data_IF_007222067952
#
_entry.id   IF_007222067952
#
_cell.length_a   1.000
_cell.length_b   1.000
_cell.length_c   1.000
_cell.angle_alpha   90.00
_cell.angle_beta   90.00
_cell.angle_gamma   90.00
#
_symmetry.space_group_name_H-M   'P 1'
#
loop_
_entity.id
_entity.type
_entity.pdbx_description
1 polymer ?
#
# COMPACT_ATOMS: atom_id res chain seq x y z
N UNK A 1 9.26 12.66 -16.66
CA UNK A 1 8.69 12.73 -15.20
C UNK A 1 8.31 13.71 -13.97
N UNK A 2 7.94 13.47 -13.10
CA UNK A 2 7.65 14.35 -12.46
C UNK A 2 9.78 14.78 -11.49
N UNK A 3 10.32 13.88 -11.34
CA UNK A 3 11.52 13.19 -11.21
C UNK A 3 12.07 14.55 -12.33
N UNK A 4 11.79 14.80 -13.36
CA UNK A 4 12.74 15.46 -14.54
C UNK A 4 12.77 17.53 -14.05
N UNK A 5 11.49 17.80 -13.53
CA UNK A 5 11.55 18.82 -12.91
C UNK A 5 11.69 19.17 -11.69
N UNK A 6 11.98 18.07 -10.61
CA UNK A 6 12.23 18.54 -9.41
C UNK A 6 13.34 17.18 -8.41
N UNK A 7 13.92 16.80 -9.10
CA UNK A 7 15.08 15.48 -9.11
C UNK A 7 14.20 14.48 -8.31
N UNK A 8 14.73 13.76 -8.10
CA UNK A 8 13.87 12.17 -8.09
C UNK A 8 13.63 12.19 -6.67
N UNK A 9 14.26 12.42 -5.34
CA UNK A 9 13.94 12.61 -4.01
C UNK A 9 13.00 13.49 -3.55
N UNK A 10 12.22 14.72 -4.19
CA UNK A 10 11.49 15.57 -3.86
C UNK A 10 10.20 14.92 -5.11
N UNK A 11 10.19 14.77 -6.19
CA UNK A 11 9.45 13.68 -6.69
C UNK A 11 8.79 12.54 -6.16
N UNK A 12 9.76 11.49 -5.35
CA UNK A 12 9.45 10.56 -4.53
C UNK A 12 9.12 10.74 -3.44
N UNK A 13 9.34 11.67 -2.52
CA UNK A 13 8.17 12.21 -1.54
C UNK A 13 7.05 12.42 -1.99
N UNK A 14 7.08 12.84 -2.81
CA UNK A 14 5.98 14.51 -3.22
C UNK A 14 4.54 13.25 -3.46
N UNK A 15 4.97 12.49 -4.43
CA UNK A 15 3.81 11.05 -5.00
C UNK A 15 3.72 10.09 -4.10
N UNK A 16 4.89 9.93 -3.24
CA UNK A 16 4.09 9.03 -1.91
C UNK A 16 3.25 9.51 -1.16
N UNK A 17 3.37 11.06 -0.53
CA UNK A 17 2.85 11.62 0.68
C UNK A 17 1.53 11.42 -0.13
N UNK A 18 1.34 12.22 -1.00
CA UNK A 18 -0.28 12.33 -1.97
C UNK A 18 -1.28 10.63 -2.00
N UNK A 19 -0.27 9.19 -2.74
CA UNK A 19 -0.78 8.28 -2.53
C UNK A 19 -1.18 7.86 -0.98
N UNK A 20 -0.13 8.33 0.20
CA UNK A 20 -0.76 7.62 1.46
C UNK A 20 -1.93 8.32 1.67
N UNK A 21 -1.95 9.75 1.59
CA UNK A 21 -3.46 10.75 1.60
C UNK A 21 -4.49 10.34 0.64
N UNK A 22 -4.50 9.68 -0.34
CA UNK A 22 -5.54 9.64 -0.98
C UNK A 22 -6.11 8.02 -0.60
N UNK A 23 -5.45 7.21 -0.12
CA UNK A 23 -5.76 6.16 1.12
C UNK A 23 -6.89 6.41 2.10
N UNK A 24 -6.52 7.69 2.54
CA UNK A 24 -7.14 8.05 3.92
C UNK A 24 -8.90 8.73 3.87
N UNK A 25 -8.85 8.38 1.87
CA UNK A 25 -10.68 8.39 1.62
C UNK A 25 -11.10 6.95 1.53
N UNK A 26 -10.52 5.80 1.95
CA UNK A 26 -11.27 4.71 1.80
C UNK A 26 -11.61 4.29 2.96
N UNK A 27 -12.93 3.73 2.99
CA UNK A 27 -13.76 3.30 4.21
C UNK A 27 -13.10 2.75 5.26
N UNK A 28 -13.11 3.25 6.28
CA UNK A 28 -12.30 2.38 7.32
C UNK A 28 -10.58 2.88 7.69
N UNK A 29 -10.14 3.12 6.75
CA UNK A 29 -8.55 3.31 6.84
C UNK A 29 -8.05 4.49 7.78
N UNK A 30 -6.93 4.09 8.77
CA UNK A 30 -6.80 4.80 9.54
C UNK A 30 -5.11 5.65 9.09
N UNK A 31 -4.85 6.66 10.26
CA UNK A 31 -3.83 7.53 9.63
C UNK A 31 -2.67 6.83 9.49
N UNK A 32 -2.48 5.44 10.32
CA UNK A 32 -1.47 4.44 10.06
C UNK A 32 -1.35 3.51 8.91
N UNK A 33 -2.31 3.02 8.46
CA UNK A 33 -2.64 2.16 7.48
C UNK A 33 -2.41 3.48 6.23
N UNK A 34 -2.79 4.75 5.96
CA UNK A 34 -2.14 5.95 5.06
C UNK A 34 -0.59 6.17 5.37
N UNK A 35 0.07 6.08 6.18
CA UNK A 35 1.76 6.01 6.75
C UNK A 35 2.04 4.93 5.63
N UNK A 36 1.52 3.79 6.07
CA UNK A 36 2.02 2.65 5.50
C UNK A 36 2.22 2.86 3.68
N UNK A 37 1.11 3.08 3.45
CA UNK A 37 0.49 3.28 2.03
C UNK A 37 1.58 4.25 1.50
N UNK A 38 2.09 5.72 1.96
CA UNK A 38 2.72 6.19 1.83
C UNK A 38 4.34 5.53 1.67
N UNK A 39 4.69 4.97 2.66
CA UNK A 39 6.06 4.32 2.61
C UNK A 39 6.03 3.12 2.06
N UNK A 40 5.16 2.52 1.55
CA UNK A 40 5.26 1.33 0.20
C UNK A 40 5.19 2.35 -1.11
N UNK A 41 4.63 3.31 -1.21
CA UNK A 41 4.54 3.87 -2.44
C UNK A 41 6.45 4.39 -2.19
N UNK A 42 7.30 4.86 -1.20
CA UNK A 42 8.34 5.36 -1.24
C UNK A 42 9.36 4.09 -1.95
N UNK A 43 9.03 3.43 -1.27
CA UNK A 43 9.70 1.80 -1.39
C UNK A 43 9.98 1.65 -3.33
N UNK A 44 8.39 2.16 -3.65
CA UNK A 44 8.22 1.30 -4.88
C UNK A 44 9.08 2.43 -5.67
N UNK A 45 8.83 3.58 -5.44
CA UNK A 45 9.70 4.81 -6.46
C UNK A 45 11.15 4.44 -6.21
N UNK A 46 12.05 3.85 -5.12
CA UNK A 46 13.21 3.38 -5.10
C UNK A 46 13.26 2.19 -5.73
N UNK A 47 13.02 1.40 -5.62
CA UNK A 47 12.84 -0.01 -6.74
C UNK A 47 13.07 0.61 -7.94
N UNK A 48 11.95 1.21 -8.61
CA UNK A 48 12.03 1.71 -10.34
C UNK A 48 13.41 2.45 -10.23
N UNK A 49 13.85 3.11 -9.44
CA UNK A 49 15.42 3.96 -9.61
C UNK A 49 16.65 3.03 -9.53
N UNK A 50 16.15 1.45 -8.67
CA UNK A 50 17.43 0.77 -8.63
C UNK A 50 17.77 0.04 -9.52
N UNK A 51 16.42 -0.33 -10.25
CA UNK A 51 16.22 -1.72 -11.19
C UNK A 51 15.90 -1.12 -12.57
N UNK A 52 15.63 0.22 -12.59
CA UNK A 52 15.46 0.83 -14.13
C UNK A 52 13.91 0.37 -14.59
N UNK A 53 13.08 -0.54 -14.24
CA UNK A 53 11.90 -0.90 -14.48
C UNK A 53 10.78 -1.07 -12.98
N UNK A 54 9.68 -0.94 -13.93
CA UNK A 54 8.42 -1.20 -13.28
C UNK A 54 8.25 -2.59 -12.68
N UNK A 55 8.55 -4.04 -13.34
CA UNK A 55 8.05 -5.19 -13.16
C UNK A 55 8.50 -5.91 -11.51
N UNK A 56 9.07 -5.05 -10.98
CA UNK A 56 9.53 -5.83 -9.67
C UNK A 56 8.15 -5.01 -8.86
N UNK A 57 8.44 -3.51 -8.77
CA UNK A 57 6.94 -2.75 -8.56
C UNK A 57 5.97 -3.63 -8.39
N UNK A 58 5.28 -3.73 -9.35
CA UNK A 58 4.36 -4.16 -9.97
C UNK A 58 3.70 -5.50 -9.45
N UNK A 59 5.01 -7.06 -9.58
CA UNK A 59 4.98 -8.04 -9.14
C UNK A 59 4.90 -8.38 -7.69
N UNK A 60 5.56 -7.17 -7.24
CA UNK A 60 5.48 -6.78 -5.19
C UNK A 60 3.98 -6.37 -4.94
N UNK A 61 3.61 -5.40 -5.82
CA UNK A 61 2.30 -4.94 -5.14
C UNK A 61 1.14 -6.05 -5.64
N UNK A 62 1.04 -6.81 -6.62
CA UNK A 62 0.50 -7.61 -7.07
C UNK A 62 0.13 -8.91 -5.97
N UNK A 63 1.26 -9.27 -5.75
CA UNK A 63 1.47 -9.96 -4.61
C UNK A 63 1.10 -10.10 -3.51
N UNK A 64 1.29 -8.39 -2.85
CA UNK A 64 0.37 -8.05 -1.76
C UNK A 64 -0.90 -8.04 -1.37
N UNK A 65 -1.41 -7.45 -2.75
CA UNK A 65 -3.09 -7.17 -2.86
C UNK A 65 -3.64 -9.14 -3.22
N UNK A 66 -2.69 -9.80 -3.30
CA UNK A 66 -3.47 -10.85 -3.88
C UNK A 66 -3.48 -12.14 -2.59
N UNK A 67 -2.34 -11.51 -1.42
CA UNK A 67 -2.43 -12.15 -0.40
C UNK A 67 -3.14 -11.65 0.61
N UNK A 68 -3.34 -10.30 0.84
CA UNK A 68 -4.19 -9.43 1.72
C UNK A 68 -5.73 -10.42 1.13
N UNK A 69 -6.07 -10.13 0.12
CA UNK A 69 -7.15 -10.12 -0.55
C UNK A 69 -8.20 -11.90 -0.42
N UNK A 70 -7.18 -12.67 -1.42
CA UNK A 70 -7.49 -13.67 -1.56
C UNK A 70 -7.38 -15.08 -0.27
N UNK A 71 -5.38 -15.04 -0.06
CA UNK A 71 -5.23 -15.45 0.80
C UNK A 71 -5.60 -15.81 2.11
N UNK A 72 -5.41 -14.31 2.78
CA UNK A 72 -5.51 -14.21 4.24
C UNK A 72 -6.85 -13.77 4.25
N UNK A 73 -7.68 -13.55 3.76
CA UNK A 73 -9.19 -12.97 3.76
C UNK A 73 -8.96 -11.53 5.12
N UNK A 74 -8.01 -10.49 4.89
CA UNK A 74 -7.68 -9.14 5.20
C UNK A 74 -8.54 -8.41 4.41
N UNK A 75 -9.06 -7.05 4.84
CA UNK A 75 -9.42 -5.90 3.86
C UNK A 75 -8.55 -5.55 3.28
N UNK A 76 -8.52 -5.57 1.87
CA UNK A 76 -7.25 -4.85 1.48
C UNK A 76 -7.79 -3.43 0.92
N UNK A 77 -7.45 -2.63 0.80
CA UNK A 77 -7.82 -0.34 1.24
C UNK A 77 -8.96 -1.06 1.77
N UNK A 78 -9.50 -1.36 2.64
CA UNK A 78 -10.86 -1.37 3.30
C UNK A 78 -11.70 -2.23 2.89
N UNK A 79 -11.49 -2.71 1.63
CA UNK A 79 -12.73 -3.68 0.98
C UNK A 79 -12.48 -5.22 1.14
N UNK A 80 -13.36 -6.14 1.49
CA UNK A 80 -13.25 -7.40 1.74
C UNK A 80 -13.74 -7.99 0.63
N UNK A 81 -12.90 -9.10 -0.07
CA UNK A 81 -12.93 -9.61 -0.69
C UNK A 81 -14.02 -11.21 -0.85
N UNK A 82 -15.05 -11.56 -1.27
CA UNK A 82 -15.48 -12.67 -1.42
C UNK A 82 -15.11 -13.92 -2.00
N UNK A 83 -14.76 -15.09 -1.03
CA UNK A 83 -14.46 -16.47 -1.91
C UNK A 83 -12.68 -16.56 -1.72
N UNK A 84 -12.54 -16.07 -0.63
CA UNK A 84 -10.72 -16.08 -0.10
C UNK A 84 -10.57 -17.39 1.03
N UNK A 85 -9.38 -17.83 0.48
CA UNK A 85 -8.83 -19.08 0.53
C UNK A 85 -8.73 -19.77 2.30
N UNK A 86 -7.95 -18.21 2.93
CA UNK A 86 -8.30 -18.41 4.93
C UNK A 86 -9.45 -17.40 4.77
N UNK A 87 -9.96 -17.80 6.58
CA UNK A 87 -10.64 -16.69 6.84
C UNK A 87 -10.40 -16.74 8.30
N UNK A 88 -9.13 -15.44 8.27
CA UNK A 88 -8.81 -14.77 9.30
C UNK A 88 -9.04 -13.71 10.13
N UNK A 89 -8.38 -14.06 11.34
CA UNK A 89 -9.34 -12.69 12.09
C UNK A 89 -7.81 -12.02 13.15
N UNK A 90 -7.69 -11.10 13.03
CA UNK A 90 -6.71 -10.11 14.01
C UNK A 90 -7.49 -9.87 15.06
N UNK A 91 -6.41 -10.43 16.21
CA UNK A 91 -7.45 -9.46 17.62
C UNK A 91 -5.90 -9.10 18.19
N UNK A 92 -6.97 -7.50 19.03
CA UNK A 92 -5.68 -7.00 19.48
C UNK A 92 -5.96 -5.31 19.68
N UNK A 93 -4.79 -4.31 19.47
CA UNK A 93 -5.48 -3.00 19.80
C UNK A 93 -4.89 -2.98 18.33
N UNK A 94 -6.02 -1.48 17.61
CA UNK A 94 -6.54 -1.33 16.84
C UNK A 94 -5.26 -0.54 15.96
N UNK A 95 -4.85 -0.27 16.62
CA UNK A 95 -3.30 0.22 15.62
C UNK A 95 -1.97 -0.81 15.31
N UNK A 96 -2.15 -1.89 15.77
CA UNK A 96 -1.46 -3.36 15.31
C UNK A 96 -2.23 -3.90 14.53
N UNK A 97 -3.34 -4.42 14.53
CA UNK A 97 -4.56 -4.99 13.74
C UNK A 97 -5.18 -4.23 12.68
N UNK A 98 -4.33 -3.00 12.15
CA UNK A 98 -5.25 -2.27 11.20
C UNK A 98 -6.76 -1.95 11.65
N UNK A 99 -7.33 -2.24 11.98
CA UNK A 99 -8.62 -2.17 12.86
C UNK A 99 -9.75 -3.07 12.21
N UNK A 100 -11.03 -1.93 11.42
CA UNK A 100 -11.49 -2.17 10.43
C UNK A 100 -11.20 -2.12 8.62
N UNK A 101 -10.13 -2.35 9.02
CA UNK A 101 -9.46 -2.44 7.75
C UNK A 101 -8.26 -3.61 8.05
#
# INVERSE_FOLDING_TARGET
TLSTGIEFWPAAVLLSAFFGAVHLINAGETWIGGLSAGLIGLFFCFTVRRTGGLWFAIGLHATWDYSESFMYSAPDSGAMVPGHLLNSSSHGPRWLTGGTV
#
